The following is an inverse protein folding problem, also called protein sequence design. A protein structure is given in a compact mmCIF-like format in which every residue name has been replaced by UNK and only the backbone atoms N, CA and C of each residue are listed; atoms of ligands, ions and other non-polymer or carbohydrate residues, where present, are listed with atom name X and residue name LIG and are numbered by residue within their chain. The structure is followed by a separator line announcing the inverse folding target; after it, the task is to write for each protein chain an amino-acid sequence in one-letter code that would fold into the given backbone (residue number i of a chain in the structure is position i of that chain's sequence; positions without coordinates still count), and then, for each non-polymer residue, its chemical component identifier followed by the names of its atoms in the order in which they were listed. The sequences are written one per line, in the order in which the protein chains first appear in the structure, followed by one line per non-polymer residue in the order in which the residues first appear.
data_IF_289478422762
#
_entry.id   IF_289478422762
#
_cell.length_a   1.000
_cell.length_b   1.000
_cell.length_c   1.000
_cell.angle_alpha   90.00
_cell.angle_beta   90.00
_cell.angle_gamma   90.00
#
_symmetry.space_group_name_H-M   'P 1'
#
loop_
_entity.id
_entity.type
_entity.pdbx_description
1 polymer ?
#
# COMPACT_ATOMS: atom_id res chain seq x y z
N UNK A 1 17.42 -35.51 -0.95
CA UNK A 1 17.40 -34.29 -1.91
C UNK A 1 19.25 -34.34 -2.83
N UNK A 2 19.14 -35.11 -4.18
CA UNK A 2 20.16 -35.20 -5.11
C UNK A 2 20.70 -34.32 -5.88
N UNK A 3 21.79 -33.61 -5.92
CA UNK A 3 22.04 -32.58 -6.66
C UNK A 3 22.59 -33.61 -7.68
N UNK A 4 23.19 -32.42 -9.23
CA UNK A 4 23.50 -33.53 -10.49
C UNK A 4 24.64 -34.15 -10.55
N UNK A 5 25.55 -33.38 -9.65
CA UNK A 5 26.82 -34.13 -9.28
C UNK A 5 27.21 -34.97 -8.48
N UNK A 6 26.19 -35.14 -7.56
CA UNK A 6 25.98 -36.41 -6.90
C UNK A 6 25.92 -37.51 -7.39
N UNK A 7 26.09 -37.77 -8.91
CA UNK A 7 26.23 -39.10 -9.62
C UNK A 7 27.33 -39.21 -10.18
N UNK A 8 28.34 -38.24 -10.05
CA UNK A 8 29.44 -38.15 -10.84
C UNK A 8 30.57 -38.55 -9.01
N UNK A 9 31.70 -39.47 -9.64
CA UNK A 9 33.01 -39.82 -8.81
C UNK A 9 33.64 -38.61 -8.20
N UNK A 10 33.17 -38.89 -6.67
CA UNK A 10 33.81 -37.64 -5.69
C UNK A 10 34.73 -36.89 -5.88
N UNK A 11 35.86 -38.44 -6.80
CA UNK A 11 37.68 -37.23 -6.73
C UNK A 11 37.63 -36.86 -8.22
N UNK A 12 36.39 -36.50 -9.10
CA UNK A 12 36.44 -35.92 -10.35
C UNK A 12 35.62 -34.31 -9.94
N UNK A 13 35.65 -34.15 -8.99
CA UNK A 13 34.85 -32.79 -8.10
C UNK A 13 35.67 -31.65 -7.91
N UNK A 14 35.69 -30.46 -8.46
CA UNK A 14 35.91 -29.01 -8.49
C UNK A 14 36.23 -28.89 -6.63
N UNK A 15 37.57 -28.20 -6.78
CA UNK A 15 37.67 -27.82 -5.22
C UNK A 15 36.42 -26.58 -4.95
N UNK A 16 35.46 -27.05 -3.48
CA UNK A 16 34.52 -25.94 -3.25
C UNK A 16 33.41 -26.73 -3.36
N UNK A 17 33.65 -27.94 -4.45
CA UNK A 17 31.77 -28.08 -4.40
C UNK A 17 31.92 -29.42 -4.00
N UNK A 18 32.79 -29.73 -2.65
CA UNK A 18 32.65 -30.73 -1.37
C UNK A 18 31.44 -30.41 -0.65
N UNK A 19 31.34 -29.24 -0.68
CA UNK A 19 29.95 -28.43 0.04
C UNK A 19 28.82 -28.21 -1.05
N UNK A 20 27.85 -27.66 -0.26
CA UNK A 20 26.76 -27.46 -1.13
C UNK A 20 26.60 -26.31 -1.73
N UNK A 21 26.62 -26.03 -3.20
CA UNK A 21 26.90 -25.10 -4.05
C UNK A 21 26.95 -23.62 -3.61
N UNK A 22 27.82 -22.42 -3.69
CA UNK A 22 27.28 -21.15 -3.00
C UNK A 22 25.98 -20.79 -3.42
N UNK A 23 25.24 -20.28 -2.32
CA UNK A 23 24.20 -19.48 -3.03
C UNK A 23 22.68 -20.71 -3.12
N UNK A 24 23.27 -22.27 -2.99
CA UNK A 24 21.78 -23.16 -3.68
C UNK A 24 20.96 -22.54 -2.04
N UNK A 25 19.54 -22.73 -2.45
CA UNK A 25 18.92 -22.84 -1.75
C UNK A 25 17.69 -23.79 -1.41
N UNK A 26 17.47 -24.68 -3.21
CA UNK A 26 16.78 -25.85 -2.38
C UNK A 26 16.33 -26.45 -4.48
N UNK A 27 15.73 -27.49 -3.74
CA UNK A 27 14.72 -27.71 -5.42
C UNK A 27 13.50 -27.15 -4.96
N UNK A 28 13.00 -26.60 -6.11
CA UNK A 28 11.76 -26.03 -6.15
C UNK A 28 10.96 -26.57 -5.51
N UNK A 29 10.52 -27.66 -5.70
CA UNK A 29 9.63 -28.62 -5.44
C UNK A 29 9.97 -28.27 -3.45
N UNK A 30 10.69 -28.40 -3.18
CA UNK A 30 11.13 -28.15 -1.52
C UNK A 30 10.52 -26.96 -0.72
N UNK A 31 10.23 -25.94 -1.84
CA UNK A 31 10.55 -24.33 -1.19
C UNK A 31 8.60 -24.38 -1.48
N UNK A 32 8.48 -24.72 -2.30
CA UNK A 32 6.53 -24.85 -2.46
C UNK A 32 6.04 -25.95 -1.64
N UNK A 33 5.07 -24.71 -0.61
CA UNK A 33 3.95 -25.77 -0.33
C UNK A 33 2.25 -25.37 -0.62
N UNK A 34 2.02 -26.43 -0.97
CA UNK A 34 0.70 -26.45 -1.58
C UNK A 34 -0.16 -26.05 -0.15
N UNK A 35 -1.20 -25.18 -0.51
CA UNK A 35 -2.38 -24.79 0.96
C UNK A 35 -3.05 -26.37 1.23
N UNK A 36 -3.73 -27.02 0.06
CA UNK A 36 -4.57 -28.18 0.56
C UNK A 36 -3.50 -29.13 0.12
N UNK A 37 -3.67 -29.97 1.34
CA UNK A 37 -3.10 -31.32 1.24
C UNK A 37 -3.15 -32.55 0.30
N UNK A 38 -2.57 -33.30 -0.12
CA UNK A 38 -2.68 -34.17 -1.11
C UNK A 38 -3.19 -34.21 -2.45
N UNK A 39 -3.85 -32.49 -3.00
CA UNK A 39 -4.48 -32.13 -4.14
C UNK A 39 -3.71 -32.16 -5.29
N UNK A 40 -2.23 -31.56 -5.25
CA UNK A 40 -1.86 -30.92 -5.87
C UNK A 40 0.25 -31.30 -6.33
N UNK A 41 0.29 -32.40 -4.74
CA UNK A 41 1.94 -32.15 -4.83
C UNK A 41 2.44 -32.85 -5.66
N UNK A 42 1.59 -34.08 -6.19
CA UNK A 42 2.66 -34.80 -7.58
C UNK A 42 2.78 -33.80 -8.84
N UNK A 43 1.25 -33.19 -8.72
CA UNK A 43 1.84 -32.18 -9.94
C UNK A 43 2.67 -30.95 -9.74
N UNK A 44 2.86 -30.43 -8.59
CA UNK A 44 3.55 -29.79 -8.46
C UNK A 44 5.02 -30.20 -8.49
N UNK A 45 5.34 -30.98 -8.06
CA UNK A 45 6.61 -32.09 -8.54
C UNK A 45 6.64 -32.56 -9.53
N UNK A 46 6.13 -32.74 -10.69
CA UNK A 46 5.50 -33.10 -11.87
C UNK A 46 6.78 -31.55 -13.26
N UNK A 47 5.82 -30.46 -12.22
CA UNK A 47 6.49 -29.17 -12.96
C UNK A 47 7.55 -28.56 -12.35
N UNK A 48 7.85 -29.16 -11.14
CA UNK A 48 9.45 -28.04 -10.48
C UNK A 48 9.95 -29.10 -10.17
N UNK A 49 10.47 -30.16 -10.30
CA UNK A 49 10.89 -31.33 -9.60
C UNK A 49 12.08 -31.38 -9.48
N UNK A 50 13.27 -31.37 -10.66
CA UNK A 50 14.39 -31.26 -10.83
C UNK A 50 14.66 -29.64 -11.15
N UNK A 51 13.84 -29.14 -10.95
CA UNK A 51 14.65 -27.09 -11.13
C UNK A 51 15.06 -26.40 -9.43
N UNK A 52 16.45 -26.47 -9.76
CA UNK A 52 17.56 -25.89 -8.72
C UNK A 52 16.74 -24.13 -8.72
N UNK A 53 16.79 -23.60 -7.41
CA UNK A 53 16.92 -22.36 -6.69
C UNK A 53 17.84 -22.00 -6.15
N UNK A 54 18.97 -20.71 -6.97
CA UNK A 54 19.61 -20.34 -6.44
C UNK A 54 19.51 -18.75 -5.59
N UNK A 55 20.50 -18.15 -4.76
CA UNK A 55 20.19 -16.63 -4.51
C UNK A 55 20.45 -15.20 -5.80
N UNK A 56 21.45 -15.72 -6.02
CA UNK A 56 22.14 -14.84 -7.52
C UNK A 56 22.37 -15.71 -8.35
N UNK A 57 22.62 -15.25 -9.54
CA UNK A 57 22.04 -15.48 -11.39
C UNK A 57 24.20 -16.04 -11.17
N UNK A 58 24.87 -15.26 -10.52
CA UNK A 58 26.51 -15.59 -10.66
C UNK A 58 26.79 -16.81 -10.20
N UNK A 59 26.22 -17.58 -8.66
CA UNK A 59 26.64 -18.42 -8.45
C UNK A 59 25.52 -19.65 -9.02
N UNK A 60 24.50 -19.38 -9.59
CA UNK A 60 23.63 -20.36 -10.51
C UNK A 60 24.29 -20.75 -11.78
N UNK A 61 24.81 -19.66 -12.64
CA UNK A 61 25.62 -20.02 -13.48
C UNK A 61 27.18 -20.56 -13.30
N UNK A 62 27.94 -20.28 -12.60
CA UNK A 62 28.77 -21.26 -12.11
C UNK A 62 28.98 -22.54 -11.58
N UNK A 63 27.94 -22.51 -11.11
CA UNK A 63 27.06 -24.44 -10.73
C UNK A 63 26.96 -25.16 -12.21
N UNK A 64 26.11 -24.56 -12.72
CA UNK A 64 25.73 -24.93 -13.83
C UNK A 64 26.58 -24.87 -15.02
N UNK A 65 27.89 -24.53 -15.30
CA UNK A 65 29.05 -24.58 -15.65
C UNK A 65 30.16 -25.47 -15.36
N UNK A 66 30.31 -25.61 -14.07
CA UNK A 66 30.77 -26.23 -13.17
C UNK A 66 30.64 -27.76 -13.94
N UNK A 67 29.19 -28.12 -13.77
CA UNK A 67 28.54 -29.71 -13.85
C UNK A 67 28.40 -29.50 -15.54
N UNK A 68 28.84 -28.49 -16.50
CA UNK A 68 28.36 -29.04 -17.64
C UNK A 68 29.95 -29.51 -18.44
N UNK A 69 30.72 -28.29 -18.17
CA UNK A 69 31.97 -28.02 -18.51
C UNK A 69 32.94 -29.10 -17.76
N UNK A 70 32.92 -29.21 -16.94
CA UNK A 70 33.70 -29.64 -16.26
C UNK A 70 33.47 -31.22 -15.56
N UNK A 71 32.60 -31.75 -14.99
CA UNK A 71 31.46 -33.16 -14.92
C UNK A 71 31.31 -33.95 -16.14
N UNK A 72 30.66 -32.75 -17.18
CA UNK A 72 29.80 -33.10 -18.36
C UNK A 72 28.72 -34.05 -17.73
N UNK A 73 28.13 -33.31 -17.14
CA UNK A 73 26.76 -33.71 -16.36
C UNK A 73 25.82 -32.98 -17.03
N UNK A 74 24.14 -33.35 -16.89
CA UNK A 74 23.03 -32.90 -16.93
C UNK A 74 22.52 -31.83 -16.26
N UNK A 75 22.31 -30.84 -16.25
CA UNK A 75 21.94 -30.03 -15.52
C UNK A 75 20.67 -29.42 -16.22
N UNK A 76 19.77 -29.41 -15.07
CA UNK A 76 18.18 -29.23 -15.03
C UNK A 76 18.28 -27.90 -14.59
N UNK A 77 16.76 -27.17 -15.11
CA UNK A 77 17.07 -25.68 -15.58
C UNK A 77 16.93 -24.86 -13.74
N UNK A 78 18.12 -23.77 -13.77
CA UNK A 78 18.21 -23.31 -12.46
C UNK A 78 17.61 -21.72 -12.52
N UNK A 79 17.17 -21.37 -11.50
CA UNK A 79 16.67 -20.10 -11.64
C UNK A 79 16.92 -19.52 -9.92
N UNK A 80 17.43 -18.15 -10.22
CA UNK A 80 17.45 -17.12 -8.96
C UNK A 80 16.45 -16.23 -8.62
N UNK A 81 16.83 -15.63 -7.38
CA UNK A 81 15.07 -15.19 -6.48
C UNK A 81 15.37 -13.76 -7.72
N UNK A 82 15.87 -13.07 -8.53
CA UNK A 82 15.47 -11.92 -9.15
C UNK A 82 14.82 -12.63 -10.58
N UNK A 83 14.56 -13.78 -10.74
CA UNK A 83 13.45 -14.46 -12.32
C UNK A 83 14.61 -14.56 -13.13
N UNK A 84 15.72 -14.57 -13.05
CA UNK A 84 16.49 -14.62 -14.65
C UNK A 84 16.77 -16.66 -13.97
N UNK A 85 16.77 -17.55 -15.28
CA UNK A 85 17.19 -18.89 -15.74
C UNK A 85 18.05 -18.78 -16.68
N UNK A 86 18.82 -20.13 -16.05
CA UNK A 86 19.57 -21.39 -17.02
C UNK A 86 18.49 -21.89 -17.43
N UNK A 87 18.12 -22.20 -18.61
CA UNK A 87 17.42 -23.25 -19.04
C UNK A 87 18.47 -24.84 -19.34
N UNK A 88 18.02 -26.28 -19.30
CA UNK A 88 19.12 -27.34 -19.24
C UNK A 88 19.52 -27.35 -20.05
N UNK A 89 19.00 -26.63 -21.63
CA UNK A 89 20.11 -26.63 -22.79
C UNK A 89 21.41 -25.77 -22.56
N UNK A 90 21.28 -24.80 -21.68
CA UNK A 90 22.07 -23.86 -21.19
C UNK A 90 21.91 -22.22 -21.66
N UNK A 91 20.57 -22.30 -22.18
CA UNK A 91 19.97 -20.57 -22.86
C UNK A 91 20.03 -19.77 -21.35
N UNK A 92 20.56 -18.99 -21.73
CA UNK A 92 19.97 -18.00 -20.35
C UNK A 92 18.87 -17.21 -21.10
N UNK A 93 17.90 -17.51 -19.73
CA UNK A 93 16.20 -17.46 -20.17
C UNK A 93 16.22 -16.11 -19.32
N UNK A 94 15.71 -15.07 -19.04
CA UNK A 94 15.36 -14.23 -17.60
C UNK A 94 16.07 -12.89 -18.54
N UNK A 95 15.10 -11.47 -18.62
CA UNK A 95 15.20 -10.39 -18.95
C UNK A 95 14.70 -9.66 -17.24
N UNK A 96 15.80 -9.00 -16.19
CA UNK A 96 15.23 -8.20 -15.05
C UNK A 96 13.64 -7.22 -15.69
N UNK A 97 13.53 -6.98 -16.54
CA UNK A 97 12.47 -6.42 -17.13
C UNK A 97 11.29 -6.96 -17.45
N UNK A 98 11.36 -8.18 -17.04
CA UNK A 98 10.07 -9.08 -17.10
C UNK A 98 9.67 -9.51 -16.05
N UNK A 99 10.43 -8.92 -14.77
CA UNK A 99 9.68 -9.79 -13.28
C UNK A 99 9.29 -8.44 -13.14
N UNK A 100 8.13 -8.57 -13.12
CA UNK A 100 7.09 -7.72 -12.96
C UNK A 100 7.08 -6.95 -11.33
N UNK A 101 7.40 -5.34 -11.25
CA UNK A 101 8.04 -4.46 -10.32
C UNK A 101 6.78 -4.84 -9.48
N UNK A 102 5.42 -5.20 -9.79
CA UNK A 102 4.42 -5.40 -8.65
C UNK A 102 3.59 -6.39 -9.02
N UNK A 103 3.60 -6.80 -7.95
CA UNK A 103 2.84 -8.40 -7.83
C UNK A 103 1.80 -8.09 -8.53
N UNK A 104 0.73 -7.23 -8.75
CA UNK A 104 -0.77 -7.09 -9.42
C UNK A 104 -0.62 -7.04 -11.08
N UNK A 105 0.92 -7.43 -11.77
CA UNK A 105 1.32 -7.65 -12.92
C UNK A 105 1.63 -8.73 -12.96
N UNK A 106 1.80 -9.34 -12.17
CA UNK A 106 1.93 -11.29 -12.52
C UNK A 106 0.77 -11.62 -13.25
N UNK A 107 0.55 -12.27 -13.91
CA UNK A 107 -0.32 -13.11 -14.74
C UNK A 107 0.06 -14.60 -14.01
N UNK A 108 -1.04 -14.54 -12.42
CA UNK A 108 -0.80 -15.60 -12.11
C UNK A 108 -1.18 -17.22 -12.67
N UNK A 109 -0.55 -17.62 -13.10
CA UNK A 109 -0.17 -18.86 -14.44
C UNK A 109 0.06 -20.05 -13.39
N UNK A 110 -0.48 -20.12 -12.39
CA UNK A 110 -0.05 -21.19 -11.31
C UNK A 110 -1.69 -22.09 -10.91
N UNK A 111 -2.19 -22.23 -11.64
CA UNK A 111 -3.86 -22.93 -11.26
C UNK A 111 -5.27 -22.66 -11.06
N UNK A 112 -4.53 -21.19 -10.53
CA UNK A 112 -5.83 -20.37 -10.12
C UNK A 112 -6.90 -20.46 -11.37
N UNK A 113 -8.51 -20.91 -11.10
CA UNK A 113 -9.53 -20.41 -12.52
C UNK A 113 -8.99 -19.05 -12.29
N UNK A 114 -10.00 -18.27 -13.36
CA UNK A 114 -9.47 -16.84 -13.81
C UNK A 114 -10.09 -16.18 -12.96
N UNK A 115 -11.34 -16.92 -12.67
CA UNK A 115 -12.68 -16.66 -11.69
C UNK A 115 -11.86 -16.41 -10.56
N UNK A 116 -10.90 -16.78 -9.60
CA UNK A 116 -10.40 -16.76 -8.48
C UNK A 116 -9.57 -15.67 -8.64
N UNK A 117 -8.72 -15.21 -9.12
CA UNK A 117 -7.73 -14.48 -10.55
C UNK A 117 -8.83 -13.09 -10.39
N UNK A 118 -9.82 -12.98 -11.05
CA UNK A 118 -10.63 -12.05 -10.99
C UNK A 118 -11.57 -11.88 -9.38
N UNK A 119 -11.81 -12.32 -8.86
CA UNK A 119 -12.43 -12.42 -7.51
C UNK A 119 -11.11 -11.63 -6.58
N UNK A 120 -9.90 -11.94 -6.28
CA UNK A 120 -8.74 -11.09 -5.60
C UNK A 120 -8.62 -9.62 -6.32
N UNK A 121 -8.72 -9.95 -7.68
CA UNK A 121 -8.53 -8.24 -8.20
C UNK A 121 -9.69 -7.31 -8.24
N UNK A 122 -11.25 -7.91 -7.47
CA UNK A 122 -11.97 -7.28 -7.10
C UNK A 122 -11.97 -7.10 -6.11
N UNK A 123 -11.55 -7.63 -4.76
CA UNK A 123 -11.03 -7.20 -3.50
C UNK A 123 -10.00 -6.50 -3.54
N UNK A 124 -9.34 -6.15 -4.69
CA UNK A 124 -7.86 -5.06 -4.18
C UNK A 124 -8.54 -4.11 -4.96
N UNK A 125 -9.57 -3.58 -6.03
CA UNK A 125 -9.64 -2.29 -6.45
C UNK A 125 -10.94 -1.91 -5.15
N UNK A 126 -11.76 -2.85 -4.33
CA UNK A 126 -12.69 -2.60 -3.16
C UNK A 126 -11.61 -1.57 -2.28
N UNK A 127 -10.33 -2.44 -2.02
CA UNK A 127 -9.74 -1.67 -0.65
C UNK A 127 -9.43 -0.85 -1.12
N UNK A 128 -8.43 0.24 -2.56
CA UNK A 128 -8.26 0.83 -3.23
C UNK A 128 -9.64 1.98 -2.96
N UNK A 129 -10.46 1.76 -3.64
CA UNK A 129 -11.69 2.84 -3.38
C UNK A 129 -11.93 3.26 -1.67
N UNK A 130 -12.03 1.80 -0.78
CA UNK A 130 -12.37 2.58 0.74
C UNK A 130 -11.01 3.03 1.19
N UNK A 131 -9.81 3.16 0.79
CA UNK A 131 -8.73 3.95 0.93
C UNK A 131 -8.99 5.35 0.10
N UNK A 132 -9.35 5.75 -1.18
CA UNK A 132 -9.82 7.26 -0.98
C UNK A 132 -11.36 7.52 -0.35
N UNK A 133 -11.98 6.61 -0.14
CA UNK A 133 -13.06 7.14 0.72
C UNK A 133 -12.94 7.41 2.18
N UNK A 134 -12.09 6.30 3.04
CA UNK A 134 -11.29 7.18 4.09
C UNK A 134 -10.62 8.74 4.25
N UNK A 135 -9.89 8.77 3.12
CA UNK A 135 -9.18 9.96 2.77
C UNK A 135 -10.20 11.23 2.72
N UNK A 136 -11.52 10.67 1.77
CA UNK A 136 -12.83 12.34 1.69
C UNK A 136 -13.09 12.30 2.91
N UNK A 137 -13.23 10.95 3.92
CA UNK A 137 -14.35 11.09 5.19
C UNK A 137 -13.42 11.97 6.27
N UNK A 138 -11.66 11.62 6.28
CA UNK A 138 -11.10 12.67 7.01
C UNK A 138 -10.80 14.03 7.12
N UNK A 139 -10.65 14.85 5.37
CA UNK A 139 -11.48 15.45 5.19
C UNK A 139 -12.44 16.43 5.17
N UNK A 140 -13.67 15.90 5.40
CA UNK A 140 -14.76 16.06 5.28
C UNK A 140 -14.71 16.07 7.37
N UNK A 141 -14.07 15.55 7.82
CA UNK A 141 -14.22 15.51 9.37
C UNK A 141 -13.29 17.16 9.13
N UNK A 142 -12.25 17.29 8.89
CA UNK A 142 -11.79 18.72 8.83
C UNK A 142 -12.42 19.88 8.80
N UNK A 143 -13.14 19.85 7.73
CA UNK A 143 -14.26 21.13 7.53
C UNK A 143 -15.09 21.10 8.05
N UNK A 144 -15.97 20.17 9.01
CA UNK A 144 -17.05 19.78 10.18
C UNK A 144 -16.38 20.93 10.88
N UNK A 145 -14.89 20.53 11.90
CA UNK A 145 -14.12 20.83 12.57
C UNK A 145 -14.36 22.34 12.50
N UNK A 146 -13.60 22.74 11.41
CA UNK A 146 -13.03 24.45 11.05
C UNK A 146 -14.63 25.04 11.02
N UNK A 147 -15.56 24.59 10.40
CA UNK A 147 -17.11 24.94 10.71
C UNK A 147 -17.74 25.14 12.13
N UNK A 148 -17.49 24.22 12.97
CA UNK A 148 -17.83 24.49 14.19
C UNK A 148 -16.79 25.37 14.80
N UNK A 149 -16.15 25.84 14.34
CA UNK A 149 -15.29 26.82 15.25
C UNK A 149 -15.65 27.97 14.78
N UNK A 150 -16.17 27.88 13.47
CA UNK A 150 -16.78 29.64 12.77
C UNK A 150 -18.24 29.53 13.65
N UNK A 151 -18.65 28.84 13.88
CA UNK A 151 -20.15 28.70 14.22
C UNK A 151 -19.79 29.34 15.69
N UNK A 152 -19.06 28.85 16.50
CA UNK A 152 -18.54 29.43 17.88
C UNK A 152 -18.42 31.06 17.98
N UNK A 153 -17.49 31.12 17.18
CA UNK A 153 -16.93 32.59 16.80
C UNK A 153 -17.80 33.76 16.81
N UNK A 154 -18.96 33.15 15.67
CA UNK A 154 -19.84 33.99 15.12
C UNK A 154 -20.87 34.23 16.39
N UNK A 155 -21.28 33.06 17.41
CA UNK A 155 -22.31 33.36 18.45
C UNK A 155 -21.54 34.18 19.65
N UNK A 156 -20.42 34.11 19.78
CA UNK A 156 -19.91 35.23 20.72
C UNK A 156 -19.69 36.11 20.60
N UNK A 157 -19.40 35.95 19.08
CA UNK A 157 -19.38 37.98 18.58
C UNK A 157 -20.67 38.24 18.65
N UNK A 158 -21.96 37.32 18.23
CA UNK A 158 -23.33 38.14 18.70
C UNK A 158 -23.46 38.66 19.95
N UNK A 159 -23.56 37.57 20.91
CA UNK A 159 -23.70 37.53 22.43
C UNK A 159 -22.86 38.94 23.20
N UNK A 160 -21.73 39.56 22.00
CA UNK A 160 -20.93 40.45 22.31
C UNK A 160 -21.73 41.48 21.81
N UNK A 161 -22.24 41.36 21.01
CA UNK A 161 -23.47 42.29 20.77
C UNK A 161 -24.48 42.68 20.98
N UNK A 162 -25.16 42.09 21.83
CA UNK A 162 -25.79 41.73 22.22
C UNK A 162 -25.98 42.35 23.50
N UNK A 163 -24.97 42.26 24.63
CA UNK A 163 -24.18 42.67 26.01
C UNK A 163 -24.24 44.08 25.65
N UNK A 164 -23.63 44.80 24.39
CA UNK A 164 -23.55 46.01 24.02
C UNK A 164 -24.68 46.40 23.52
N UNK A 165 -25.51 46.22 23.09
CA UNK A 165 -27.57 46.62 23.19
C UNK A 165 -28.24 47.30 24.34
N UNK A 166 -27.21 46.74 24.91
CA UNK A 166 -28.13 47.51 26.89
C UNK A 166 -26.97 48.27 27.50
N UNK A 167 -26.17 49.25 26.80
CA UNK A 167 -25.54 50.36 27.62
C UNK A 167 -26.58 51.81 26.69
N UNK A 168 -27.69 52.48 27.51
CA UNK A 168 -27.80 53.80 27.04
C UNK A 168 -29.14 54.12 25.79
N UNK A 169 -30.24 54.37 26.18
CA UNK A 169 -30.85 54.98 26.33
C UNK A 169 -31.46 55.86 27.24
N UNK A 170 -29.82 57.06 27.69
CA UNK A 170 -30.29 58.37 28.75
C UNK A 170 -30.94 59.39 28.18
N UNK A 171 -30.58 59.33 26.33
CA UNK A 171 -30.61 60.60 25.76
C UNK A 171 -32.34 60.96 25.14
N UNK A 172 -33.36 60.06 25.31
CA UNK A 172 -34.46 59.53 25.30
C UNK A 172 -35.86 60.37 26.23
N UNK A 173 -35.11 60.02 27.31
CA UNK A 173 -36.30 60.68 28.54
C UNK A 173 -35.84 61.86 28.95
N UNK A 174 -34.52 62.45 29.15
CA UNK A 174 -34.11 63.81 28.78
C UNK A 174 -34.62 64.77 27.71
N UNK A 175 -35.02 64.00 26.58
CA UNK A 175 -35.13 65.03 26.03
C UNK A 175 -36.55 65.03 25.52
N UNK A 176 -37.14 63.94 26.15
CA UNK A 176 -38.73 64.32 26.20
C UNK A 176 -38.94 64.96 27.91
N UNK A 177 -38.39 65.04 28.42
CA UNK A 177 -38.49 65.72 29.71
C UNK A 177 -38.72 67.09 29.69
N UNK A 178 -37.10 67.14 28.55
CA UNK A 178 -37.01 69.27 28.10
C UNK A 178 -38.13 69.34 27.22
N UNK A 179 -38.97 69.13 26.36
CA UNK A 179 -39.46 69.06 25.83
C UNK A 179 -41.36 69.27 25.85
N UNK A 180 -41.30 68.72 27.47
CA UNK A 180 -42.71 68.90 27.97
C UNK A 180 -42.10 70.28 29.24
N UNK A 181 -41.47 70.47 29.21
CA UNK A 181 -40.84 72.17 30.00
C UNK A 181 -41.28 73.01 29.29
N UNK A 182 -40.37 73.32 28.32
CA UNK A 182 -40.62 74.41 27.32
C UNK A 182 -42.21 74.93 27.01
N UNK A 183 -42.90 73.56 26.74
CA UNK A 183 -44.40 73.61 26.26
C UNK A 183 -45.08 74.47 27.60
N UNK A 184 -44.92 73.70 29.08
CA UNK A 184 -45.24 74.50 29.75
C UNK A 184 -45.23 76.29 29.98
N UNK A 185 -43.76 76.31 29.58
CA UNK A 185 -43.49 77.96 29.82
C UNK A 185 -43.79 78.61 29.01
N UNK A 186 -44.36 78.33 27.33
CA UNK A 186 -45.07 78.68 26.11
C UNK A 186 -46.37 79.15 26.24
N UNK A 187 -47.49 78.32 27.34
CA UNK A 187 -48.36 78.44 27.67
C UNK A 187 -48.60 79.52 28.57
N UNK A 188 -48.09 79.94 29.55
CA UNK A 188 -47.63 81.05 29.96
C UNK A 188 -47.23 82.53 29.52
N UNK A 189 -47.88 83.18 28.68
CA UNK A 189 -47.55 84.05 28.24
C UNK A 189 -47.31 85.41 29.36
N UNK A 190 -47.12 86.51 29.34
CA UNK A 190 -46.94 87.55 30.03
C UNK A 190 -48.01 88.18 30.27
N UNK A 191 -48.65 88.55 31.60
CA UNK A 191 -49.85 89.24 31.71
C UNK A 191 -49.52 90.44 31.58
N UNK A 192 -50.30 90.91 31.03
CA UNK A 192 -50.40 93.02 30.86
C UNK A 192 -50.27 93.40 31.95
N UNK A 193 -49.38 94.24 31.59
CA UNK A 193 -49.55 95.55 32.07
C UNK A 193 -49.04 96.80 31.56
#
# INVERSE_FOLDING_TARGET
CHLPHHHVDRQQWPEGLEAWPKGFLGHTYNLVRPRRKNTRSTVVYTMTGTTLVFDEWTNAYAYFKCCRRDLKCDVPTCFNLDGTMVDADGVLVGTRAKCPDKITQLKVALGGSDEAVQGERRKLKRIEQLAVMVAEMDKCKGDVTATKRKVQECRQELDRLSAGGRVGRPQSQAAAAALMELDANQAAGPAEE
#
